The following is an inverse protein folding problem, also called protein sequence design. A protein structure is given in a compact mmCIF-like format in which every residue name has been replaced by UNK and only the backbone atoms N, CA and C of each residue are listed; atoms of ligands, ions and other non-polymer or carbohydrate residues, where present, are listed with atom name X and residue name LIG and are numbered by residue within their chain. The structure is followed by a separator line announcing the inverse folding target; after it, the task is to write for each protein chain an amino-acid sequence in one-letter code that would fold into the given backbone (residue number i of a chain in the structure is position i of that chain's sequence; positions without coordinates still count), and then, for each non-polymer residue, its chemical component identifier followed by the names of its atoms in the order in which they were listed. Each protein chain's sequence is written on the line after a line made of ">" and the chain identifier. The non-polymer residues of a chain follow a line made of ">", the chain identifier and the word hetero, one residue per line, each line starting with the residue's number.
data_IF_096709907309
#
_entry.id   IF_096709907309
#
_cell.length_a   1.000
_cell.length_b   1.000
_cell.length_c   1.000
_cell.angle_alpha   90.00
_cell.angle_beta   90.00
_cell.angle_gamma   90.00
#
_symmetry.space_group_name_H-M   'P 1'
#
loop_
_entity.id
_entity.type
_entity.pdbx_description
1 polymer ?
#
# COMPACT_ATOMS: atom_id res chain seq x y z
N UNK A 1 1.48 -6.08 -4.51
CA UNK A 1 2.69 -6.56 -3.89
C UNK A 1 3.90 -5.76 -4.77
N UNK A 2 5.29 -5.26 -4.03
CA UNK A 2 5.73 -4.12 -4.13
C UNK A 2 7.25 -5.26 -3.83
N UNK A 3 8.69 -4.45 -4.26
CA UNK A 3 9.83 -5.16 -3.69
C UNK A 3 10.51 -3.72 -4.15
N UNK A 4 11.80 -3.93 -2.90
CA UNK A 4 13.00 -3.63 -2.77
C UNK A 4 14.12 -3.82 -3.27
N UNK A 5 14.36 -3.64 -4.90
CA UNK A 5 15.14 -4.34 -5.81
C UNK A 5 15.22 -5.96 -5.52
N UNK A 6 16.32 -6.73 -5.60
CA UNK A 6 16.23 -8.14 -4.97
C UNK A 6 16.54 -8.43 -3.67
N UNK A 7 16.11 -7.44 -2.23
CA UNK A 7 16.18 -7.78 -1.19
C UNK A 7 14.84 -7.97 -0.47
N UNK A 8 13.80 -7.52 -0.60
CA UNK A 8 12.25 -7.65 0.03
C UNK A 8 11.18 -7.93 -0.62
N UNK A 9 10.61 -8.37 -0.62
CA UNK A 9 9.38 -8.50 -0.98
C UNK A 9 8.17 -7.66 -0.22
N UNK A 10 7.80 -6.94 -0.53
CA UNK A 10 6.21 -6.41 0.39
C UNK A 10 4.92 -6.96 -0.46
N UNK A 11 4.18 -7.55 0.71
CA UNK A 11 2.31 -7.98 0.66
C UNK A 11 1.35 -6.93 1.34
N UNK A 12 0.80 -6.46 0.86
CA UNK A 12 0.07 -5.69 1.48
C UNK A 12 -1.52 -5.62 1.48
N UNK A 13 -2.26 -5.59 2.41
CA UNK A 13 -3.33 -5.20 2.53
C UNK A 13 -4.20 -6.79 1.99
N UNK A 14 -5.79 -7.18 1.39
CA UNK A 14 -6.24 -8.01 1.01
C UNK A 14 -7.72 -7.84 1.26
N UNK A 15 -8.66 -8.91 0.17
CA UNK A 15 -10.11 -9.01 0.34
C UNK A 15 -10.63 -11.16 1.15
N UNK A 16 -10.59 -10.64 2.30
CA UNK A 16 -10.79 -11.74 2.70
C UNK A 16 -12.16 -12.16 2.99
N UNK A 17 -12.57 -13.12 3.08
CA UNK A 17 -14.53 -13.37 3.68
C UNK A 17 -15.00 -12.40 3.64
N UNK A 18 -14.42 -11.61 4.94
CA UNK A 18 -14.94 -10.78 5.89
C UNK A 18 -13.70 -9.60 5.68
N UNK A 19 -14.09 -8.58 5.22
CA UNK A 19 -13.65 -7.26 5.82
C UNK A 19 -12.89 -7.00 4.74
N UNK A 20 -11.57 -5.72 4.92
CA UNK A 20 -10.67 -5.78 4.33
C UNK A 20 -9.40 -5.87 5.49
N UNK A 21 -8.27 -5.62 4.50
CA UNK A 21 -6.56 -5.83 5.33
C UNK A 21 -6.38 -4.91 5.68
N UNK A 22 -5.30 -3.95 6.43
CA UNK A 22 -4.27 -3.23 6.88
C UNK A 22 -3.29 -3.47 6.69
N UNK A 23 -2.74 -4.88 7.17
CA UNK A 23 -1.84 -5.31 7.45
C UNK A 23 -0.58 -5.02 6.55
N UNK A 24 0.50 -5.02 6.63
CA UNK A 24 2.31 -5.06 5.83
C UNK A 24 3.00 -6.02 6.39
N UNK A 25 3.41 -7.00 4.96
CA UNK A 25 4.27 -8.02 5.18
C UNK A 25 5.32 -8.01 4.54
N UNK A 26 6.88 -8.15 4.98
CA UNK A 26 7.92 -8.48 4.27
C UNK A 26 8.55 -9.75 4.32
N UNK A 27 9.13 -10.05 2.85
CA UNK A 27 9.96 -11.46 2.74
C UNK A 27 10.84 -10.87 2.42
N UNK A 28 12.09 -11.35 3.39
CA UNK A 28 13.61 -10.73 3.43
C UNK A 28 14.13 -12.15 2.68
N UNK A 29 14.30 -11.76 1.14
CA UNK A 29 15.12 -13.01 0.17
C UNK A 29 16.15 -13.72 0.90
N UNK A 30 17.43 -12.97 1.74
CA UNK A 30 18.52 -13.17 2.20
C UNK A 30 18.38 -14.51 3.27
N UNK A 31 17.39 -14.10 4.00
CA UNK A 31 16.92 -14.64 5.49
C UNK A 31 15.87 -15.43 5.24
N UNK A 32 15.21 -15.65 3.87
CA UNK A 32 13.90 -16.53 3.73
C UNK A 32 12.99 -16.67 4.76
N UNK A 33 12.60 -15.42 5.15
CA UNK A 33 11.61 -15.01 6.79
C UNK A 33 10.77 -13.98 6.00
N UNK A 34 9.70 -14.05 6.56
CA UNK A 34 8.49 -13.10 6.75
C UNK A 34 8.41 -12.09 7.94
N UNK A 35 8.39 -11.17 7.92
CA UNK A 35 8.52 -10.16 9.01
C UNK A 35 6.51 -9.88 9.02
N UNK A 36 6.22 -9.37 9.99
CA UNK A 36 4.84 -8.53 9.78
C UNK A 36 5.36 -7.08 10.47
N UNK A 37 4.89 -6.40 9.69
CA UNK A 37 5.75 -4.78 9.88
C UNK A 37 3.63 -3.71 10.15
N UNK A 38 4.43 -2.26 10.46
CA UNK A 38 3.39 -1.63 11.25
C UNK A 38 1.93 -1.75 10.55
N UNK A 39 0.49 -1.94 10.29
CA UNK A 39 -0.44 -1.69 9.69
C UNK A 39 -0.30 -0.27 9.01
N UNK A 40 -1.08 -0.42 7.79
CA UNK A 40 -0.97 1.07 7.21
C UNK A 40 -2.20 1.45 8.03
N UNK A 41 -2.59 3.14 7.91
CA UNK A 41 -3.76 4.07 8.42
C UNK A 41 -4.81 3.45 7.37
N UNK A 42 -6.12 3.75 8.66
CA UNK A 42 -7.34 3.10 7.89
C UNK A 42 -8.20 4.63 6.47
N UNK A 43 -8.70 4.01 6.23
CA UNK A 43 -9.53 2.25 6.04
C UNK A 43 -8.48 1.44 5.53
N UNK A 44 -8.83 0.07 6.09
CA UNK A 44 -8.50 -0.76 5.14
C UNK A 44 -8.86 -1.45 3.63
N UNK A 45 -8.31 -1.79 3.08
CA UNK A 45 -8.62 -1.68 1.60
C UNK A 45 -8.17 -2.85 0.76
N UNK A 46 -8.95 -3.22 -0.27
CA UNK A 46 -8.85 -4.10 -0.98
C UNK A 46 -8.34 -3.88 -2.46
N UNK A 47 -7.14 -4.49 -2.65
CA UNK A 47 -6.99 -3.71 -4.24
C UNK A 47 -5.94 -2.27 -4.42
N UNK A 48 -5.49 -2.09 -3.30
CA UNK A 48 -4.45 -0.84 -3.47
C UNK A 48 -3.61 -1.40 -4.01
N UNK A 49 -3.09 0.26 -4.98
CA UNK A 49 -1.84 0.40 -5.94
C UNK A 49 -1.04 0.09 -4.58
N UNK A 50 -0.07 -0.75 -4.82
CA UNK A 50 1.76 -0.26 -3.98
C UNK A 50 2.50 -0.13 -4.42
N UNK A 51 3.75 1.07 -4.93
CA UNK A 51 4.87 0.83 -5.36
C UNK A 51 6.51 1.09 -4.27
N UNK A 52 7.37 0.81 -4.43
CA UNK A 52 8.78 0.87 -3.58
C UNK A 52 9.56 2.12 -4.75
N UNK A 53 9.54 3.31 -4.12
CA UNK A 53 9.87 4.69 -4.47
C UNK A 53 10.41 5.21 -3.44
N UNK A 54 11.84 5.83 -3.95
CA UNK A 54 12.44 6.91 -3.64
C UNK A 54 12.68 6.37 -1.52
N UNK A 55 12.93 5.02 -1.50
CA UNK A 55 13.36 4.45 -0.15
C UNK A 55 11.46 4.43 0.46
N UNK A 56 10.70 4.35 0.03
CA UNK A 56 9.52 3.86 0.67
C UNK A 56 8.93 3.32 0.23
N UNK A 57 7.85 1.66 1.00
CA UNK A 57 6.83 1.95 0.07
C UNK A 57 5.19 2.59 0.48
N UNK A 58 4.67 2.88 -0.86
CA UNK A 58 4.12 4.09 -1.18
C UNK A 58 2.24 3.22 -1.43
N UNK A 59 1.50 3.75 -0.80
CA UNK A 59 -0.31 3.01 -0.82
C UNK A 59 -0.54 4.18 -1.40
N UNK A 60 -1.25 3.84 -2.45
CA UNK A 60 -2.56 4.31 -3.12
C UNK A 60 -4.28 3.84 -3.71
N UNK A 61 -5.04 4.50 -3.27
CA UNK A 61 -6.44 4.17 -3.46
C UNK A 61 -6.35 2.94 -2.77
N UNK A 62 -7.33 2.12 -3.46
CA UNK A 62 -8.36 0.74 -3.16
C UNK A 62 -9.77 0.67 -2.55
N UNK A 63 -10.39 -0.51 -2.47
CA UNK A 63 -11.72 -0.46 -2.06
C UNK A 63 -12.27 -0.83 -1.06
N UNK A 64 -13.06 0.43 -0.33
CA UNK A 64 -12.64 -0.27 1.07
C UNK A 64 -13.75 -0.56 2.14
N UNK A 65 -14.43 -1.45 1.13
CA UNK A 65 -15.31 -2.57 1.56
C UNK A 65 -17.21 -2.27 1.05
N UNK A 66 -17.18 -0.74 0.98
CA UNK A 66 -18.60 -0.34 0.33
C UNK A 66 -18.35 0.56 -0.64
N UNK A 67 -17.33 1.65 -0.70
CA UNK A 67 -16.74 2.24 -1.58
C UNK A 67 -15.38 2.01 -1.61
N UNK A 68 -15.05 2.67 -3.26
CA UNK A 68 -13.69 3.43 -3.54
C UNK A 68 -13.31 4.06 -2.61
N UNK A 69 -12.24 4.17 -2.41
CA UNK A 69 -11.20 5.40 -1.35
C UNK A 69 -10.15 5.75 -1.96
N UNK A 70 -9.94 7.33 -2.53
CA UNK A 70 -8.77 7.91 -3.08
C UNK A 70 -8.70 9.04 -1.96
N UNK A 71 -8.02 10.30 -2.59
CA UNK A 71 -7.84 11.02 -1.59
C UNK A 71 -6.60 11.49 -0.66
N UNK A 72 -5.66 10.34 -0.70
CA UNK A 72 -4.25 10.41 0.22
C UNK A 72 -3.70 9.01 -0.39
N UNK A 73 -2.29 9.26 -0.27
CA UNK A 73 -1.08 8.69 -0.91
C UNK A 73 -0.64 8.83 0.96
N UNK A 74 -0.05 7.01 0.76
CA UNK A 74 0.25 6.88 2.16
C UNK A 74 1.71 5.92 2.05
N UNK A 75 2.48 6.54 2.99
CA UNK A 75 4.30 6.23 2.67
C UNK A 75 4.20 5.63 4.06
N UNK A 76 5.26 4.15 3.40
CA UNK A 76 5.49 4.03 4.74
C UNK A 76 7.51 3.72 4.58
N UNK A 77 7.81 3.82 5.88
CA UNK A 77 9.43 3.88 6.18
C UNK A 77 9.55 2.74 6.81
N UNK A 78 10.88 1.91 5.99
CA UNK A 78 10.83 0.67 6.71
C UNK A 78 12.24 0.93 7.84
N UNK A 79 12.66 1.87 7.84
CA UNK A 79 13.92 2.16 8.99
C UNK A 79 12.90 2.59 10.30
N UNK A 80 12.06 3.12 10.13
CA UNK A 80 11.36 3.50 11.39
C UNK A 80 10.01 2.33 11.61
N UNK A 81 9.70 2.06 10.65
CA UNK A 81 8.66 0.99 10.45
C UNK A 81 7.24 1.86 10.64
N UNK A 82 6.67 2.94 10.31
CA UNK A 82 6.00 4.16 10.58
C UNK A 82 5.27 4.21 8.72
N UNK A 83 3.92 4.81 8.88
CA UNK A 83 3.06 5.14 7.70
C UNK A 83 3.23 6.45 7.93
N UNK A 84 3.21 6.99 6.98
CA UNK A 84 2.56 8.91 7.05
C UNK A 84 1.43 8.99 5.57
N UNK A 85 0.80 9.88 6.12
CA UNK A 85 -0.59 9.61 4.73
C UNK A 85 0.10 11.49 4.49
N UNK A 86 -0.49 11.78 3.10
CA UNK A 86 -0.81 13.45 2.47
C UNK A 86 -1.84 13.03 1.71
N UNK A 87 -3.22 13.95 1.94
CA UNK A 87 -4.29 14.03 1.15
C UNK A 87 -4.07 14.96 -0.19
N UNK A 88 -5.18 14.65 -0.99
CA UNK A 88 -5.21 15.44 -2.01
C UNK A 88 -6.48 15.16 -2.67
N UNK A 89 -6.81 16.33 -3.56
CA UNK A 89 -8.14 16.27 -3.84
C UNK A 89 -8.57 15.34 -5.32
N UNK A 90 -9.43 14.48 -4.95
CA UNK A 90 -9.64 12.81 -6.10
C UNK A 90 -10.68 13.48 -6.70
N UNK A 91 -10.50 14.69 -7.74
CA UNK A 91 -11.50 15.39 -8.42
C UNK A 91 -11.17 15.00 -10.42
N UNK A 92 -9.76 14.14 -10.46
CA UNK A 92 -9.22 13.73 -11.54
C UNK A 92 -8.75 14.53 -12.26
N UNK A 93 -8.25 16.00 -11.41
CA UNK A 93 -7.56 17.32 -12.07
C UNK A 93 -6.23 17.02 -11.32
N UNK A 94 -6.83 17.72 -9.67
CA UNK A 94 -5.84 18.43 -9.06
C UNK A 94 -5.21 16.73 -8.33
N UNK A 95 -5.92 15.52 -8.71
CA UNK A 95 -5.05 14.16 -8.15
C UNK A 95 -6.46 12.45 -9.43
N UNK A 96 -6.02 11.78 -8.88
CA UNK A 96 -6.72 10.94 -9.69
C UNK A 96 -8.05 10.41 -8.66
N UNK A 97 -8.86 10.21 -9.23
CA UNK A 97 -9.90 10.00 -8.57
C UNK A 97 -9.99 8.63 -8.08
N UNK A 98 -10.98 8.30 -7.01
CA UNK A 98 -10.57 7.01 -6.40
C UNK A 98 -11.36 5.63 -7.48
N UNK A 99 -10.26 4.59 -6.69
CA UNK A 99 -10.21 3.39 -8.00
C UNK A 99 -9.83 2.24 -7.14
N UNK A 100 -9.84 0.99 -7.40
CA UNK A 100 -9.07 0.01 -7.29
C UNK A 100 -8.75 -1.00 -8.57
N UNK A 101 -7.81 -2.15 -8.08
CA UNK A 101 -7.45 -2.84 -9.30
C UNK A 101 -6.80 -2.52 -10.34
N UNK A 102 -5.45 -1.48 -9.59
CA UNK A 102 -4.51 -0.85 -10.47
C UNK A 102 -3.07 -1.42 -10.21
N UNK A 103 -2.27 -1.66 -11.47
CA UNK A 103 -0.85 -1.51 -11.46
C UNK A 103 -0.04 -0.47 -11.21
N UNK A 104 0.93 -0.58 -10.27
CA UNK A 104 2.13 0.18 -10.75
C UNK A 104 3.06 0.09 -11.29
N UNK A 105 3.54 0.14 -12.58
CA UNK A 105 4.98 -0.50 -13.27
C UNK A 105 5.92 0.17 -12.71
N UNK A 106 6.64 -0.61 -11.70
CA UNK A 106 8.42 0.08 -11.56
C UNK A 106 9.10 0.13 -13.46
N UNK A 107 9.50 1.12 -13.53
CA UNK A 107 10.22 1.18 -14.42
C UNK A 107 11.99 0.18 -13.54
#
# INVERSE_FOLDING_TARGET
>A
MASEGERTIYVHAGCPEKGRLSDLWAYQLSARKWMKLASAPDPPRGGPSIAFADGKLWRMNGFGGKQEVGGSIDAYDANSDIWSSRPFVADGKSGPGARSVCCVKNR
#
